data_IF_319908236653
#
_entry.id   IF_319908236653
#
_cell.length_a   1.000
_cell.length_b   1.000
_cell.length_c   1.000
_cell.angle_alpha   90.00
_cell.angle_beta   90.00
_cell.angle_gamma   90.00
#
_symmetry.space_group_name_H-M   'P 1'
#
loop_
_entity.id
_entity.type
_entity.pdbx_description
1 polymer ?
#
# COMPACT_ATOMS: atom_id res chain seq x y z
N UNK A 1 9.67 -13.57 -25.02
CA UNK A 1 9.85 -12.44 -24.66
C UNK A 1 9.09 -12.45 -23.00
N UNK A 2 10.00 -12.50 -22.06
CA UNK A 2 10.00 -13.37 -20.52
C UNK A 2 10.56 -12.21 -19.60
N UNK A 3 10.44 -10.60 -19.72
CA UNK A 3 10.38 -10.35 -18.32
C UNK A 3 9.13 -10.34 -17.55
N UNK A 4 9.43 -10.93 -16.71
CA UNK A 4 8.90 -11.79 -15.12
C UNK A 4 8.25 -11.18 -14.21
N UNK A 5 8.72 -9.52 -14.03
CA UNK A 5 8.87 -8.69 -13.35
C UNK A 5 8.08 -7.60 -13.53
N UNK A 6 6.69 -7.44 -12.69
CA UNK A 6 5.89 -6.22 -12.39
C UNK A 6 6.00 -5.41 -11.58
N UNK A 7 7.50 -5.13 -11.30
CA UNK A 7 7.89 -3.94 -10.16
C UNK A 7 7.51 -2.71 -11.03
N UNK A 8 7.06 -1.33 -10.02
CA UNK A 8 6.79 -0.15 -10.12
C UNK A 8 7.75 1.06 -9.51
N UNK A 9 8.42 1.78 -10.49
CA UNK A 9 8.84 2.93 -9.31
C UNK A 9 7.30 4.52 -9.61
N UNK A 10 7.29 4.76 -8.35
CA UNK A 10 6.13 6.13 -8.84
C UNK A 10 6.98 7.59 -7.79
N UNK A 11 7.01 8.55 -8.35
CA UNK A 11 8.18 9.73 -7.91
C UNK A 11 6.94 10.55 -8.48
N UNK A 12 7.86 11.96 -7.64
CA UNK A 12 6.98 12.67 -7.32
C UNK A 12 6.84 13.72 -5.77
N UNK A 13 6.86 15.03 -5.94
CA UNK A 13 6.63 15.96 -4.71
C UNK A 13 5.96 15.41 -3.64
N UNK A 14 5.72 16.02 -2.27
CA UNK A 14 4.66 15.73 -1.51
C UNK A 14 3.39 16.82 -1.67
N UNK A 15 2.82 15.95 -1.93
CA UNK A 15 0.93 16.43 -2.37
C UNK A 15 0.38 16.06 -4.21
N UNK A 16 1.60 15.73 -4.90
CA UNK A 16 1.57 15.56 -6.52
C UNK A 16 0.76 14.17 -6.37
N UNK A 17 0.01 13.50 -5.44
CA UNK A 17 -1.27 12.57 -5.49
C UNK A 17 -0.33 10.91 -5.74
N UNK A 18 0.54 11.10 -5.10
CA UNK A 18 1.49 9.51 -5.42
C UNK A 18 0.42 8.50 -4.77
N UNK A 19 0.23 8.67 -3.34
CA UNK A 19 -0.56 7.80 -2.50
C UNK A 19 -1.85 7.82 -3.18
N UNK A 20 -2.79 8.69 -3.33
CA UNK A 20 -4.01 8.90 -4.58
C UNK A 20 -3.71 7.73 -5.89
N UNK A 21 -2.82 7.59 -6.66
CA UNK A 21 -2.37 6.23 -7.42
C UNK A 21 -2.20 5.08 -6.82
N UNK A 22 -1.73 5.04 -5.59
CA UNK A 22 -1.12 3.66 -5.41
C UNK A 22 -2.39 2.95 -4.36
N UNK A 23 -3.18 3.46 -3.30
CA UNK A 23 -4.37 2.74 -3.34
C UNK A 23 -5.35 1.90 -4.04
N UNK A 24 -5.47 2.74 -4.84
CA UNK A 24 -6.48 2.23 -5.95
C UNK A 24 -5.64 1.27 -6.60
N UNK A 25 -4.35 0.63 -6.83
CA UNK A 25 -3.67 0.24 -7.09
C UNK A 25 -3.70 -1.41 -6.40
N UNK A 26 -2.86 -1.29 -5.09
CA UNK A 26 -3.87 -1.83 -4.27
C UNK A 26 -4.89 -2.31 -3.77
N UNK A 27 -6.10 -1.62 -3.88
CA UNK A 27 -7.44 -2.31 -3.91
C UNK A 27 -7.37 -3.25 -4.91
N UNK A 28 -7.18 -2.41 -6.13
CA UNK A 28 -6.83 -3.96 -7.26
C UNK A 28 -6.50 -5.10 -7.36
N UNK A 29 -5.55 -5.03 -6.75
CA UNK A 29 -5.17 -6.30 -6.18
C UNK A 29 -5.27 -7.50 -5.34
N UNK A 30 -6.20 -6.74 -4.21
CA UNK A 30 -6.87 -7.64 -3.01
C UNK A 30 -7.69 -8.08 -3.68
N UNK A 31 -8.74 -6.82 -4.48
CA UNK A 31 -10.25 -7.26 -5.28
C UNK A 31 -9.75 -8.52 -5.86
N UNK A 32 -8.39 -9.10 -6.34
CA UNK A 32 -8.19 -10.21 -7.35
C UNK A 32 -7.84 -11.67 -6.48
N UNK A 33 -7.86 -11.02 -5.30
CA UNK A 33 -7.19 -12.13 -4.67
C UNK A 33 -5.88 -12.28 -3.99
N UNK A 34 -4.99 -11.48 -4.36
CA UNK A 34 -3.67 -11.15 -4.10
C UNK A 34 -3.26 -10.53 -2.97
N UNK A 35 -2.22 -10.37 -2.40
CA UNK A 35 -1.66 -9.70 -1.03
C UNK A 35 -0.79 -8.70 -1.36
N UNK A 36 -1.55 -7.52 -0.03
CA UNK A 36 -0.41 -6.13 0.03
C UNK A 36 0.54 -5.90 1.26
N UNK A 37 1.51 -5.80 1.59
CA UNK A 37 2.31 -5.46 2.66
C UNK A 37 2.52 -3.72 2.08
N UNK A 38 2.34 -3.04 3.24
CA UNK A 38 3.00 -1.29 2.89
C UNK A 38 3.52 -0.92 4.17
N UNK A 39 4.78 -0.16 3.53
CA UNK A 39 5.25 0.27 4.94
C UNK A 39 5.11 2.07 4.74
N UNK A 40 3.99 2.52 5.84
CA UNK A 40 3.31 3.31 5.62
C UNK A 40 4.34 4.75 6.39
N UNK A 41 4.51 4.97 5.92
CA UNK A 41 5.53 6.14 6.51
C UNK A 41 4.50 7.95 6.21
N UNK A 42 3.97 7.62 7.58
CA UNK A 42 2.62 9.36 7.60
C UNK A 42 0.91 8.17 7.80
N UNK A 43 0.48 7.59 7.85
CA UNK A 43 -0.62 7.15 8.23
C UNK A 43 -1.88 7.60 6.78
N UNK A 44 -1.19 7.51 5.54
CA UNK A 44 -1.54 7.52 4.84
C UNK A 44 -2.30 6.53 3.96
N UNK A 45 -2.28 5.17 4.39
CA UNK A 45 -2.61 4.26 4.32
C UNK A 45 -3.40 3.12 5.80
N UNK A 46 -3.47 3.30 6.50
CA UNK A 46 -4.34 2.88 7.47
C UNK A 46 -5.33 3.14 7.13
N UNK A 47 -6.46 4.03 6.75
CA UNK A 47 -7.66 3.70 6.39
C UNK A 47 -7.68 2.86 5.54
N UNK A 48 -6.97 2.41 4.14
CA UNK A 48 -7.20 1.40 3.43
C UNK A 48 -7.42 0.01 3.78
N UNK A 49 -5.97 -0.10 5.08
CA UNK A 49 -5.65 -1.34 5.47
C UNK A 49 -7.23 -1.71 6.65
N UNK A 50 -7.40 -0.87 7.37
CA UNK A 50 -9.01 -1.27 8.23
C UNK A 50 -9.94 -1.61 6.86
N UNK A 51 -10.39 -0.78 6.39
CA UNK A 51 -11.26 -0.78 5.36
C UNK A 51 -11.32 -1.93 4.37
N UNK A 52 -10.08 -2.69 4.09
CA UNK A 52 -9.72 -4.00 3.63
C UNK A 52 -9.82 -5.14 4.37
N UNK A 53 -10.08 -5.06 5.50
CA UNK A 53 -10.05 -6.48 6.84
C UNK A 53 -8.87 -6.21 7.38
N UNK A 54 -7.75 -5.08 6.94
CA UNK A 54 -6.00 -5.72 7.10
C UNK A 54 -5.89 -5.36 8.69
N UNK A 55 -4.90 -5.46 9.11
CA UNK A 55 -3.98 -5.98 10.15
C UNK A 55 -2.75 -4.17 10.18
N UNK A 56 -3.06 -3.27 11.30
CA UNK A 56 -2.39 -2.05 11.24
C UNK A 56 -1.29 -2.61 12.12
N UNK A 57 -0.02 -2.76 11.71
CA UNK A 57 0.96 -2.82 12.81
C UNK A 57 1.62 -1.54 12.89
N UNK A 58 1.52 -0.71 14.22
CA UNK A 58 2.31 0.44 14.21
C UNK A 58 3.04 -0.18 15.48
N UNK A 59 3.97 0.31 14.72
CA UNK A 59 5.21 0.38 15.79
C UNK A 59 5.81 1.09 17.01
N UNK A 60 4.99 2.32 17.38
CA UNK A 60 5.06 2.65 18.68
C UNK A 60 4.18 1.65 19.42
N UNK A 61 2.93 1.24 19.49
CA UNK A 61 2.27 0.32 20.15
C UNK A 61 2.81 -1.20 19.98
N UNK A 62 3.62 -1.68 19.70
CA UNK A 62 3.72 -2.82 19.28
C UNK A 62 4.71 -3.39 20.54
N UNK A 63 4.10 -4.35 21.15
CA UNK A 63 4.43 -5.00 22.30
C UNK A 63 4.51 -6.76 21.94
N UNK A 64 6.24 -7.39 21.98
CA UNK A 64 6.69 -8.22 21.79
C UNK A 64 6.17 -9.53 23.15
#
# INVERSE_FOLDING_TARGET
MNNTNYNMAVCGTSGAGKTGLIQPLIRSVLDSGGFAVVFDMGDGYKSLCENMGGVYLDGETLRF
#
